data_IF_243451044708
#
_entry.id   IF_243451044708
#
_cell.length_a   1.000
_cell.length_b   1.000
_cell.length_c   1.000
_cell.angle_alpha   90.00
_cell.angle_beta   90.00
_cell.angle_gamma   90.00
#
_symmetry.space_group_name_H-M   'P 1'
#
loop_
_entity.id
_entity.type
_entity.pdbx_description
1 polymer ?
#
# COMPACT_ATOMS: atom_id res chain seq x y z
N UNK A 1 1.68 50.56 21.17
CA UNK A 1 2.36 51.54 21.82
C UNK A 1 1.76 52.89 21.51
N UNK A 2 1.80 53.68 22.33
CA UNK A 2 1.35 55.34 23.08
C UNK A 2 1.91 56.33 22.38
N UNK A 3 2.14 56.46 21.26
CA UNK A 3 3.14 57.56 20.76
C UNK A 3 2.90 58.61 21.29
N UNK A 4 4.09 59.26 22.15
CA UNK A 4 4.01 60.40 22.96
C UNK A 4 5.01 62.00 22.18
N UNK A 5 5.37 61.89 21.08
CA UNK A 5 6.38 62.60 20.99
C UNK A 5 6.34 62.23 19.10
N UNK A 6 6.43 63.98 18.56
CA UNK A 6 6.43 63.49 17.06
C UNK A 6 7.95 63.05 16.38
N UNK A 7 8.08 61.94 16.01
CA UNK A 7 8.97 61.18 15.39
C UNK A 7 8.91 59.98 14.45
N UNK A 8 9.79 59.66 14.05
CA UNK A 8 9.38 58.46 12.86
C UNK A 8 9.65 56.87 13.58
N UNK A 9 8.95 56.11 14.34
CA UNK A 9 9.01 54.97 14.43
C UNK A 9 9.00 53.84 13.64
N UNK A 10 9.75 53.14 13.76
CA UNK A 10 9.76 52.27 13.35
C UNK A 10 8.95 50.52 13.70
N UNK A 11 7.95 49.99 13.42
CA UNK A 11 8.00 49.02 14.37
C UNK A 11 7.80 47.65 12.75
N UNK A 12 8.60 46.49 13.73
CA UNK A 12 8.59 45.59 12.65
C UNK A 12 8.19 44.43 12.77
N UNK A 13 6.87 44.47 12.07
CA UNK A 13 5.55 43.66 11.70
C UNK A 13 6.61 42.42 11.43
N UNK A 14 6.71 41.29 12.39
CA UNK A 14 7.15 40.25 11.16
C UNK A 14 5.97 39.29 11.05
N UNK A 15 5.45 39.61 9.11
CA UNK A 15 4.57 39.09 8.79
C UNK A 15 5.74 38.07 8.02
N UNK A 16 5.32 36.66 8.28
CA UNK A 16 5.95 35.99 7.70
C UNK A 16 5.21 35.70 6.70
N UNK A 17 5.84 35.30 5.31
CA UNK A 17 5.12 34.81 4.15
C UNK A 17 4.38 33.79 4.14
N UNK A 18 3.18 33.53 3.75
CA UNK A 18 2.40 32.46 3.63
C UNK A 18 3.43 31.34 3.20
N UNK A 19 3.52 30.09 3.97
CA UNK A 19 4.01 28.74 3.64
C UNK A 19 2.96 27.82 3.18
N UNK A 20 3.43 27.16 2.05
CA UNK A 20 2.53 25.79 1.87
C UNK A 20 3.06 24.71 3.17
N UNK A 21 1.81 24.33 3.67
CA UNK A 21 2.10 22.98 4.25
C UNK A 21 2.39 21.68 3.62
N UNK A 22 3.27 20.94 3.78
CA UNK A 22 3.15 19.60 2.79
C UNK A 22 1.73 18.08 3.54
N UNK A 23 1.30 17.91 2.79
CA UNK A 23 0.21 16.69 2.72
C UNK A 23 1.64 15.82 3.02
N UNK A 24 0.43 15.09 3.79
CA UNK A 24 0.91 13.77 4.31
C UNK A 24 0.53 12.94 2.76
N UNK A 25 1.94 11.93 3.20
CA UNK A 25 1.96 11.02 2.03
C UNK A 25 1.92 9.58 1.48
N UNK A 26 1.51 9.01 2.74
CA UNK A 26 1.56 7.48 3.28
C UNK A 26 0.14 7.20 4.19
N UNK A 27 -1.23 7.57 3.95
CA UNK A 27 -2.19 7.10 4.49
C UNK A 27 -2.61 6.70 3.61
N UNK A 28 -2.54 5.29 4.04
CA UNK A 28 -3.31 4.21 3.13
C UNK A 28 -4.76 3.71 3.68
N UNK A 29 -5.72 3.76 2.59
CA UNK A 29 -7.15 3.28 2.88
C UNK A 29 -7.55 1.94 2.35
N UNK A 30 -7.53 0.63 3.41
CA UNK A 30 -7.78 -0.62 3.68
C UNK A 30 -9.23 -0.40 3.36
N UNK A 31 -9.81 -1.24 2.05
CA UNK A 31 -10.91 -1.57 2.29
C UNK A 31 -11.37 -3.34 2.10
N UNK A 32 -12.12 -3.52 3.01
CA UNK A 32 -12.07 -5.14 2.99
C UNK A 32 -13.84 -5.40 4.09
N UNK A 33 -13.54 -6.35 4.46
CA UNK A 33 -14.33 -7.13 5.40
C UNK A 33 -13.81 -7.03 6.55
N UNK A 34 -14.42 -7.20 7.83
CA UNK A 34 -13.63 -7.30 9.27
C UNK A 34 -14.98 -7.71 10.29
N UNK A 35 -14.69 -8.19 11.94
CA UNK A 35 -15.05 -9.02 12.09
C UNK A 35 -16.94 -8.48 12.55
N UNK A 36 -16.23 -6.69 13.01
CA UNK A 36 -17.13 -5.75 13.66
C UNK A 36 -16.88 -4.20 13.13
N UNK A 37 -17.58 -3.34 13.26
CA UNK A 37 -17.69 -2.01 13.37
C UNK A 37 -18.14 -1.37 12.52
N UNK A 38 -17.80 0.51 12.17
CA UNK A 38 -18.58 0.75 11.33
C UNK A 38 -18.50 0.03 9.78
N UNK A 39 -20.01 0.43 9.43
CA UNK A 39 -19.78 -0.27 7.71
C UNK A 39 -19.58 0.98 6.60
N UNK A 40 -19.55 0.51 5.68
CA UNK A 40 -18.94 1.69 4.69
C UNK A 40 -18.80 2.95 5.18
N UNK A 41 -18.04 3.01 6.20
CA UNK A 41 -17.73 4.47 6.64
C UNK A 41 -16.12 4.59 6.87
N UNK A 42 -15.56 5.13 5.80
CA UNK A 42 -13.77 5.23 6.47
C UNK A 42 -13.43 6.24 8.04
N UNK A 43 -12.91 4.77 8.26
CA UNK A 43 -12.54 5.19 9.84
C UNK A 43 -11.44 5.07 9.81
N UNK A 44 -10.34 6.47 10.73
CA UNK A 44 -9.18 6.26 10.94
C UNK A 44 -8.48 5.87 11.65
N UNK A 45 -7.45 5.23 12.14
CA UNK A 45 -6.72 4.34 13.13
C UNK A 45 -5.59 4.72 12.87
N UNK A 46 -4.77 4.00 14.19
CA UNK A 46 -3.12 4.74 14.34
C UNK A 46 -2.44 3.74 14.59
N UNK A 47 -2.96 2.63 14.84
CA UNK A 47 -2.53 1.28 15.80
C UNK A 47 -3.15 -0.25 15.69
N UNK A 48 -2.48 -1.20 15.76
CA UNK A 48 -3.43 -2.36 15.73
C UNK A 48 -3.85 -2.99 16.79
N UNK A 49 -3.68 -2.31 17.88
CA UNK A 49 -4.70 -2.28 18.80
C UNK A 49 -6.17 -1.67 18.83
N UNK A 50 -6.11 -0.24 18.45
CA UNK A 50 -6.96 0.75 17.83
C UNK A 50 -7.98 -0.08 16.77
N UNK A 51 -7.25 -1.36 15.77
CA UNK A 51 -7.87 -1.69 14.72
C UNK A 51 -8.72 -3.25 15.31
N UNK A 52 -8.00 -3.43 16.44
CA UNK A 52 -8.88 -5.06 17.04
C UNK A 52 -9.78 -3.99 18.17
N UNK A 53 -9.71 -3.30 18.48
CA UNK A 53 -11.05 -2.63 19.34
C UNK A 53 -12.36 -2.39 18.80
N UNK A 54 -11.92 -1.44 17.81
CA UNK A 54 -12.58 -1.07 16.76
C UNK A 54 -13.28 -2.18 15.68
N UNK A 55 -12.80 -2.46 14.81
CA UNK A 55 -12.86 -3.86 13.58
C UNK A 55 -12.82 -5.12 14.27
N UNK A 56 -12.29 -5.59 15.75
CA UNK A 56 -12.10 -7.24 15.92
C UNK A 56 -11.13 -7.86 15.04
N UNK A 57 -11.10 -9.67 15.56
CA UNK A 57 -9.70 -10.06 15.04
C UNK A 57 -10.02 -10.47 13.52
N UNK A 58 -9.26 -11.70 13.61
CA UNK A 58 -9.40 -12.56 12.19
C UNK A 58 -10.18 -13.35 12.91
N UNK A 59 -11.20 -14.08 10.98
CA UNK A 59 -12.14 -14.66 11.09
C UNK A 59 -11.22 -16.18 11.91
N UNK A 60 -11.94 -17.09 12.54
CA UNK A 60 -11.53 -18.44 12.85
C UNK A 60 -11.58 -19.16 11.95
N UNK A 61 -10.65 -20.07 11.39
CA UNK A 61 -10.62 -21.05 10.48
C UNK A 61 -11.50 -21.99 11.10
N UNK A 62 -12.61 -22.92 10.44
CA UNK A 62 -13.42 -23.53 10.93
C UNK A 62 -13.53 -25.13 10.36
N UNK A 63 -13.07 -25.36 9.35
CA UNK A 63 -12.96 -26.23 8.37
C UNK A 63 -11.78 -26.37 7.61
N UNK A 64 -10.71 -25.69 7.48
CA UNK A 64 -9.44 -25.75 6.94
C UNK A 64 -8.38 -26.40 7.39
N UNK A 65 -8.41 -26.66 8.69
CA UNK A 65 -7.42 -27.10 9.13
C UNK A 65 -7.81 -28.34 10.38
N UNK A 66 -7.04 -29.66 9.59
CA UNK A 66 -7.31 -30.75 10.33
C UNK A 66 -5.65 -31.41 10.66
N UNK A 67 -5.91 -32.15 11.64
CA UNK A 67 -4.78 -32.80 12.21
C UNK A 67 -4.69 -34.61 12.04
N UNK A 68 -3.91 -35.07 11.92
CA UNK A 68 -3.62 -36.06 12.27
C UNK A 68 -2.34 -37.09 12.70
N UNK A 69 -2.79 -37.95 14.12
CA UNK A 69 -2.20 -38.51 14.99
C UNK A 69 -1.51 -40.05 14.85
N UNK A 70 -0.33 -40.33 14.73
CA UNK A 70 0.31 -41.41 14.53
C UNK A 70 1.08 -41.42 16.05
N UNK A 71 0.56 -42.44 16.55
CA UNK A 71 1.25 -42.63 18.06
C UNK A 71 1.86 -41.37 18.72
N UNK A 72 2.94 -41.04 18.57
CA UNK A 72 3.58 -39.72 19.22
C UNK A 72 3.41 -38.76 18.23
N UNK A 73 3.12 -38.71 17.26
CA UNK A 73 4.11 -37.66 16.01
C UNK A 73 2.31 -37.11 15.53
N UNK A 74 2.38 -35.59 15.63
CA UNK A 74 1.06 -34.82 15.36
C UNK A 74 1.39 -34.61 13.93
N UNK A 75 1.00 -34.75 12.97
CA UNK A 75 0.86 -33.66 11.51
C UNK A 75 -0.22 -32.64 11.44
N UNK A 76 -0.02 -31.38 11.29
CA UNK A 76 -1.42 -31.04 10.40
C UNK A 76 -1.41 -30.47 8.93
N UNK A 77 -2.82 -30.62 8.43
CA UNK A 77 -3.11 -30.36 7.04
C UNK A 77 -4.19 -28.75 7.07
N UNK A 78 -3.58 -28.09 5.89
CA UNK A 78 -4.27 -26.97 5.79
C UNK A 78 -4.81 -27.02 4.65
N UNK A 79 -6.40 -27.29 4.29
CA UNK A 79 -6.56 -27.09 2.91
C UNK A 79 -6.82 -26.11 2.48
N UNK A 80 -6.07 -25.41 1.42
CA UNK A 80 -6.55 -24.21 0.93
C UNK A 80 -7.75 -23.49 0.17
N UNK A 81 -8.16 -24.85 -0.52
CA UNK A 81 -9.85 -24.28 -0.57
C UNK A 81 -10.97 -24.10 0.41
N UNK A 82 -10.62 -24.19 1.52
CA UNK A 82 -11.89 -24.49 2.36
C UNK A 82 -11.07 -23.03 3.44
N UNK A 83 -10.18 -22.37 3.43
CA UNK A 83 -9.28 -21.10 4.52
C UNK A 83 -10.79 -20.13 3.90
N UNK A 84 -10.72 -18.92 4.86
CA UNK A 84 -11.41 -18.26 4.76
C UNK A 84 -11.12 -17.09 3.92
N UNK A 85 -11.59 -16.11 3.20
CA UNK A 85 -11.31 -15.34 1.98
C UNK A 85 -10.88 -14.04 2.42
N UNK A 86 -11.20 -14.14 4.14
CA UNK A 86 -10.83 -12.62 4.68
C UNK A 86 -9.40 -12.38 5.15
N UNK A 87 -9.06 -11.56 4.62
CA UNK A 87 -7.64 -11.31 4.78
C UNK A 87 -7.36 -9.43 5.60
N UNK A 88 -7.89 -9.15 5.73
CA UNK A 88 -8.13 -7.42 6.42
C UNK A 88 -6.94 -7.55 7.77
N UNK A 89 -7.23 -8.57 8.79
CA UNK A 89 -6.76 -8.05 9.76
C UNK A 89 -5.41 -8.74 10.02
N UNK A 90 -4.74 -9.75 8.85
CA UNK A 90 -3.78 -10.27 8.54
C UNK A 90 -3.05 -9.05 8.06
N UNK A 91 -3.18 -8.27 7.01
CA UNK A 91 -2.72 -7.28 6.24
C UNK A 91 -2.40 -6.49 7.09
N UNK A 92 -3.37 -5.64 8.11
CA UNK A 92 -2.88 -4.57 9.23
C UNK A 92 -2.11 -4.82 9.99
N UNK A 93 -1.80 -6.32 10.28
CA UNK A 93 -0.47 -6.97 11.54
C UNK A 93 0.70 -6.22 10.15
N UNK A 94 0.50 -6.92 8.68
CA UNK A 94 1.59 -6.84 8.24
C UNK A 94 1.78 -5.23 7.59
N UNK A 95 0.63 -4.70 7.48
CA UNK A 95 1.01 -2.94 7.22
C UNK A 95 1.78 -2.16 8.36
N UNK A 96 1.12 -2.82 9.54
CA UNK A 96 2.02 -1.87 10.79
C UNK A 96 3.67 -2.26 11.29
N UNK A 97 3.68 -3.55 11.03
CA UNK A 97 4.71 -4.45 10.97
C UNK A 97 5.91 -3.95 9.85
N UNK A 98 5.86 -3.32 8.94
CA UNK A 98 6.50 -2.81 8.04
C UNK A 98 6.52 -1.38 8.23
N UNK A 99 6.09 -0.51 9.20
CA UNK A 99 6.13 0.80 9.71
C UNK A 99 5.34 2.01 9.33
N UNK A 100 4.35 0.97 9.03
CA UNK A 100 2.55 1.64 8.81
C UNK A 100 2.57 2.81 10.04
N UNK A 101 1.50 4.03 9.80
CA UNK A 101 1.47 4.83 10.73
C UNK A 101 -0.16 4.98 10.56
N UNK A 102 -0.50 5.89 10.81
CA UNK A 102 -2.16 6.57 10.72
C UNK A 102 -2.39 6.01 9.19
N UNK A 103 -3.79 5.43 9.10
CA UNK A 103 -4.48 4.94 8.24
C UNK A 103 -5.91 4.62 8.17
N UNK A 104 -6.34 4.76 6.98
CA UNK A 104 -8.17 4.22 7.19
C UNK A 104 -8.58 2.80 6.76
N UNK A 105 -9.59 2.71 7.57
CA UNK A 105 -10.29 1.09 6.93
C UNK A 105 -12.01 1.44 6.84
N UNK A 106 -11.69 0.77 5.51
CA UNK A 106 -13.27 0.79 5.37
C UNK A 106 -14.08 -0.72 5.34
N UNK A 107 -14.69 -0.95 6.17
CA UNK A 107 -15.56 -2.37 6.67
C UNK A 107 -16.75 -2.27 5.26
N UNK A 108 -16.62 -3.14 4.66
CA UNK A 108 -17.84 -3.01 3.33
C UNK A 108 -18.81 -4.23 4.14
N UNK A 109 -18.34 -5.22 4.78
CA UNK A 109 -19.45 -6.22 5.68
C UNK A 109 -18.47 -7.06 6.47
N UNK A 110 -19.33 -7.92 7.38
CA UNK A 110 -18.60 -8.97 8.03
C UNK A 110 -18.71 -9.79 7.64
N UNK A 111 -17.91 -11.30 8.28
CA UNK A 111 -17.61 -12.48 7.93
C UNK A 111 -18.54 -13.34 7.50
N UNK A 112 -19.83 -12.94 7.69
CA UNK A 112 -20.76 -13.71 7.58
C UNK A 112 -21.20 -13.31 5.76
N UNK A 113 -20.80 -12.19 4.93
CA UNK A 113 -20.82 -12.15 3.81
C UNK A 113 -19.34 -12.04 2.83
N UNK A 114 -19.47 -13.15 1.81
CA UNK A 114 -18.65 -13.50 0.78
C UNK A 114 -18.31 -12.07 0.22
N UNK A 115 -16.93 -11.87 0.26
CA UNK A 115 -16.30 -10.80 -0.57
C UNK A 115 -16.97 -10.67 -1.88
N UNK A 116 -17.40 -9.82 -2.55
CA UNK A 116 -17.90 -9.36 -3.54
C UNK A 116 -17.75 -7.91 -4.15
N UNK A 117 -17.46 -7.69 -5.10
CA UNK A 117 -17.13 -6.15 -6.15
C UNK A 117 -18.51 -5.42 -5.60
N UNK A 118 -19.67 -5.89 -5.87
CA UNK A 118 -20.94 -5.43 -5.92
C UNK A 118 -20.48 -3.87 -7.04
N UNK A 119 -21.92 -3.16 -6.21
CA UNK A 119 -21.60 -1.74 -7.19
C UNK A 119 -21.52 -0.59 -6.58
N UNK A 120 -21.34 0.67 -6.89
CA UNK A 120 -21.22 2.16 -6.54
C UNK A 120 -22.25 2.33 -5.88
N UNK A 121 -23.60 1.86 -6.18
CA UNK A 121 -24.64 2.27 -5.44
C UNK A 121 -25.18 1.27 -4.12
N UNK A 122 -24.80 0.40 -4.16
CA UNK A 122 -25.57 -1.01 -3.35
C UNK A 122 -24.52 -1.23 -2.20
N UNK A 123 -24.46 -0.65 -1.09
CA UNK A 123 -24.04 -1.29 0.28
C UNK A 123 -23.36 -2.46 0.32
N UNK A 124 -22.12 -3.15 0.69
CA UNK A 124 -21.73 -4.62 0.89
C UNK A 124 -20.79 -4.91 0.45
N UNK A 125 -20.21 -3.93 -0.92
CA UNK A 125 -19.59 -4.41 -1.73
C UNK A 125 -18.09 -3.71 -1.94
N UNK A 126 -17.08 -4.31 -2.14
CA UNK A 126 -15.79 -3.71 -2.43
C UNK A 126 -15.81 -2.15 -2.97
N UNK A 127 -16.47 -1.94 -4.19
CA UNK A 127 -16.39 -0.97 -4.93
C UNK A 127 -17.17 0.29 -4.08
N UNK A 128 -18.64 -0.56 -3.33
CA UNK A 128 -18.80 0.89 -2.91
C UNK A 128 -18.27 1.22 -1.63
N UNK A 129 -17.20 0.57 -0.94
CA UNK A 129 -16.21 0.79 -0.31
C UNK A 129 -15.27 1.59 -0.46
N UNK A 130 -15.00 1.69 -1.88
CA UNK A 130 -14.15 2.37 -2.61
C UNK A 130 -15.00 3.92 -2.95
N UNK A 131 -15.85 3.75 -3.23
CA UNK A 131 -16.71 5.25 -3.56
C UNK A 131 -16.75 5.88 -2.40
N UNK A 132 -16.87 5.37 -1.54
CA UNK A 132 -17.27 5.95 0.03
C UNK A 132 -15.88 6.82 0.79
N UNK A 133 -14.62 6.83 -0.07
CA UNK A 133 -13.46 7.44 -0.22
C UNK A 133 -13.15 8.59 -0.69
N UNK A 134 -13.99 8.64 -1.72
CA UNK A 134 -14.29 9.57 -2.85
C UNK A 134 -14.26 11.67 -2.12
N UNK A 135 -15.17 11.55 -0.75
CA UNK A 135 -15.43 12.40 -0.06
C UNK A 135 -14.41 12.98 1.25
N UNK A 136 -13.46 11.92 1.24
CA UNK A 136 -12.68 11.96 2.17
C UNK A 136 -10.73 12.47 1.38
N UNK A 137 -10.69 13.42 1.94
CA UNK A 137 -9.42 14.40 1.50
C UNK A 137 -8.03 13.90 1.93
N UNK A 138 -8.34 12.65 2.93
CA UNK A 138 -6.42 12.71 3.58
C UNK A 138 -5.97 11.18 3.16
N UNK A 139 -6.89 10.54 2.90
CA UNK A 139 -6.27 8.90 2.22
C UNK A 139 -5.30 9.27 0.95
N UNK A 140 -4.12 8.72 0.77
CA UNK A 140 -3.30 8.66 -0.07
C UNK A 140 -3.11 7.57 -0.61
N UNK A 141 -3.23 6.29 -0.74
CA UNK A 141 -2.92 5.20 -0.79
C UNK A 141 -4.50 4.01 -0.64
N UNK A 142 -4.33 3.64 -1.98
CA UNK A 142 -5.68 2.41 -1.78
C UNK A 142 -5.14 1.07 -2.06
N UNK A 143 -5.60 0.07 -0.90
CA UNK A 143 -5.29 -1.24 -0.60
C UNK A 143 -6.54 -2.35 -0.74
N UNK A 144 -6.21 -2.77 -1.12
CA UNK A 144 -7.72 -3.71 -0.86
C UNK A 144 -7.33 -5.91 -0.87
N UNK A 145 -7.09 -6.08 0.72
CA UNK A 145 -6.56 -7.28 1.05
C UNK A 145 -7.50 -8.41 0.84
N UNK A 146 -8.43 -8.17 0.24
CA UNK A 146 -9.73 -9.23 0.15
C UNK A 146 -9.82 -9.33 -0.96
N UNK A 147 -9.13 -8.59 -2.15
CA UNK A 147 -9.46 -8.38 -3.51
C UNK A 147 -9.18 -9.94 -4.25
N UNK A 148 -8.31 -10.82 -3.63
CA UNK A 148 -7.92 -11.96 -4.37
C UNK A 148 -8.86 -12.93 -4.28
N UNK A 149 -10.28 -12.93 -3.60
CA UNK A 149 -11.02 -13.94 -4.07
C UNK A 149 -11.71 -13.55 -5.13
N UNK A 150 -12.14 -12.36 -5.23
CA UNK A 150 -12.54 -11.85 -6.43
C UNK A 150 -12.42 -12.50 -7.91
N UNK A 151 -11.10 -13.00 -7.73
CA UNK A 151 -10.53 -13.60 -9.41
C UNK A 151 -10.51 -12.92 -9.99
N UNK A 152 -11.34 -13.18 -11.61
CA UNK A 152 -11.24 -11.78 -12.43
C UNK A 152 -11.61 -10.43 -11.96
N UNK A 153 -13.37 -10.40 -11.42
CA UNK A 153 -13.83 -9.33 -10.62
C UNK A 153 -12.73 -7.85 -10.23
N UNK A 154 -11.35 -8.61 -9.67
CA UNK A 154 -10.20 -7.99 -8.99
C UNK A 154 -9.96 -6.81 -9.74
N UNK A 155 -9.89 -7.29 -10.78
CA UNK A 155 -9.41 -6.36 -12.32
C UNK A 155 -10.16 -5.53 -12.61
N UNK A 156 -11.31 -5.26 -12.14
CA UNK A 156 -12.52 -4.38 -12.39
C UNK A 156 -12.50 -3.85 -11.08
N UNK A 157 -12.16 -3.81 -10.17
CA UNK A 157 -12.01 -3.31 -8.89
C UNK A 157 -10.54 -2.09 -8.87
N UNK A 158 -10.26 -2.87 -9.66
CA UNK A 158 -8.23 -1.86 -9.60
C UNK A 158 -8.52 -1.20 -10.94
N UNK A 159 -9.15 -1.15 -11.89
CA UNK A 159 -9.75 -0.26 -12.77
C UNK A 159 -10.24 1.25 -12.34
N UNK A 160 -11.62 0.88 -11.33
CA UNK A 160 -12.38 1.67 -10.89
C UNK A 160 -11.48 2.34 -9.95
N UNK A 161 -10.35 2.15 -9.35
CA UNK A 161 -9.45 2.54 -8.00
C UNK A 161 -8.80 3.21 -8.85
N UNK A 162 -8.51 2.95 -9.90
CA UNK A 162 -7.04 3.97 -10.96
C UNK A 162 -7.92 4.75 -11.98
N UNK A 163 -9.26 5.04 -11.98
CA UNK A 163 -10.09 6.01 -12.55
C UNK A 163 -10.39 6.90 -11.35
N UNK A 164 -10.94 6.80 -10.65
CA UNK A 164 -10.69 7.19 -9.07
C UNK A 164 -9.55 8.08 -9.11
N UNK A 165 -8.48 7.31 -8.82
CA UNK A 165 -7.26 8.18 -8.32
C UNK A 165 -6.19 8.78 -9.66
N UNK A 166 -6.89 8.82 -11.22
CA UNK A 166 -6.63 9.65 -12.29
C UNK A 166 -7.82 11.37 -11.92
N UNK A 167 -9.14 10.76 -11.62
CA UNK A 167 -10.10 11.72 -11.09
C UNK A 167 -9.57 12.79 -10.01
N UNK A 168 -9.31 12.33 -8.96
CA UNK A 168 -8.83 13.16 -7.65
C UNK A 168 -7.44 13.21 -7.70
N UNK A 169 -6.82 12.91 -8.38
CA UNK A 169 -5.02 13.24 -8.64
C UNK A 169 -3.83 13.22 -7.00
N UNK A 170 -4.52 12.55 -5.91
CA UNK A 170 -4.41 12.66 -4.68
C UNK A 170 -3.78 11.49 -4.14
N UNK A 171 -4.35 10.63 -4.86
CA UNK A 171 -3.78 9.28 -3.87
C UNK A 171 -3.12 8.34 -5.52
N UNK A 172 -2.97 7.17 -4.87
CA UNK A 172 -2.56 6.09 -5.50
C UNK A 172 -3.00 4.78 -5.34
N UNK A 173 -2.47 3.39 -6.28
CA UNK A 173 -3.13 2.49 -6.02
C UNK A 173 -2.22 1.00 -5.66
N UNK A 174 -2.43 0.34 -4.21
CA UNK A 174 -1.10 -0.51 -4.68
C UNK A 174 -1.96 -2.06 -4.62
N UNK A 175 -1.64 -2.30 -6.14
CA UNK A 175 -2.14 -3.79 -6.72
C UNK A 175 -1.65 -4.79 -6.55
N UNK A 176 -2.23 -6.08 -5.96
CA UNK A 176 -1.50 -7.42 -6.40
C UNK A 176 -1.45 -7.92 -7.33
N UNK A 177 -0.55 -9.29 -7.95
CA UNK A 177 -0.84 -9.61 -9.67
C UNK A 177 -1.20 -11.22 -8.36
N UNK A 178 -2.08 -11.98 -8.49
CA UNK A 178 -2.52 -13.07 -7.91
C UNK A 178 -1.51 -14.32 -8.01
N UNK A 179 -1.95 -14.49 -9.25
CA UNK A 179 -1.20 -15.84 -9.82
C UNK A 179 -0.41 -15.23 -11.34
N UNK A 180 -1.02 -14.93 -12.19
CA UNK A 180 -0.43 -14.54 -13.46
C UNK A 180 -0.37 -13.45 -13.73
N UNK A 181 0.73 -13.12 -14.19
CA UNK A 181 0.76 -11.36 -14.71
C UNK A 181 0.57 -10.98 -16.24
N UNK A 182 0.22 -11.97 -16.89
CA UNK A 182 -0.42 -11.25 -18.09
C UNK A 182 -2.12 -11.92 -18.37
N UNK A 183 -2.97 -12.61 -17.13
CA UNK A 183 -4.19 -11.89 -17.05
C UNK A 183 -4.04 -10.74 -16.24
N UNK A 184 -3.34 -10.42 -15.25
CA UNK A 184 -3.62 -9.20 -14.93
C UNK A 184 -3.29 -7.83 -15.59
N UNK A 185 -2.08 -8.08 -16.17
CA UNK A 185 -2.00 -7.07 -17.84
C UNK A 185 -2.91 -7.08 -18.48
N UNK A 186 -3.81 -8.22 -18.93
CA UNK A 186 -4.76 -7.90 -19.75
C UNK A 186 -6.32 -7.63 -19.29
N UNK A 187 -6.60 -7.75 -18.11
CA UNK A 187 -7.62 -7.35 -16.81
C UNK A 187 -7.76 -5.56 -16.34
N UNK A 188 -6.51 -5.37 -15.88
CA UNK A 188 -6.02 -3.98 -16.07
C UNK A 188 -5.59 -3.17 -16.77
N UNK A 189 -6.99 -2.42 -17.36
CA UNK A 189 -6.79 -1.28 -18.73
C UNK A 189 -7.38 -0.34 -18.35
N UNK A 190 -7.40 0.58 -17.36
CA UNK A 190 -7.38 1.56 -17.08
C UNK A 190 -6.83 3.19 -17.39
N UNK A 191 -7.13 3.92 -17.55
CA UNK A 191 -6.20 5.14 -18.27
C UNK A 191 -5.46 5.88 -17.60
N UNK A 192 -5.73 5.60 -15.84
CA UNK A 192 -4.90 6.22 -14.65
C UNK A 192 -3.84 5.26 -14.50
N UNK A 193 -3.20 4.26 -15.53
CA UNK A 193 -1.86 3.47 -15.40
C UNK A 193 -0.87 4.20 -14.31
N UNK A 194 -0.55 5.03 -14.37
CA UNK A 194 0.62 6.07 -13.97
C UNK A 194 0.12 6.02 -12.01
N UNK A 195 -1.24 5.74 -11.81
CA UNK A 195 -1.46 6.34 -10.51
C UNK A 195 -1.39 4.91 -10.04
N UNK A 196 -0.98 3.87 -10.24
CA UNK A 196 -0.67 2.72 -9.47
C UNK A 196 0.38 1.84 -9.90
N UNK A 197 0.78 0.72 -8.86
CA UNK A 197 1.85 0.13 -8.86
C UNK A 197 1.56 -1.94 -8.58
N UNK A 198 2.16 -2.67 -9.54
CA UNK A 198 1.64 -3.65 -9.31
C UNK A 198 2.70 -4.60 -8.69
N UNK A 199 2.26 -5.52 -7.60
CA UNK A 199 3.35 -6.33 -7.11
C UNK A 199 3.38 -8.23 -6.87
N UNK A 200 4.31 -8.71 -7.29
CA UNK A 200 4.18 -9.90 -7.15
C UNK A 200 5.58 -10.65 -6.72
N UNK A 201 5.63 -12.11 -5.84
CA UNK A 201 4.89 -13.15 -5.94
C UNK A 201 4.12 -12.25 -4.59
N UNK A 202 2.78 -13.62 -4.19
CA UNK A 202 2.47 -14.01 -3.05
C UNK A 202 3.29 -13.79 -1.97
N UNK A 203 3.21 -13.66 -0.82
CA UNK A 203 4.33 -13.68 0.56
C UNK A 203 3.74 -14.94 1.49
N UNK A 204 4.53 -15.74 1.85
CA UNK A 204 4.53 -16.43 3.46
C UNK A 204 5.24 -15.54 4.40
N UNK A 205 4.24 -15.23 5.55
CA UNK A 205 4.12 -14.66 6.35
C UNK A 205 4.99 -15.65 8.09
N UNK A 206 4.93 -15.01 8.54
CA UNK A 206 5.40 -15.49 10.38
C UNK A 206 4.02 -15.41 10.79
N UNK A 207 3.03 -15.41 10.37
CA UNK A 207 1.51 -15.24 11.02
C UNK A 207 1.12 -16.79 10.78
N UNK A 208 0.24 -17.12 11.61
CA UNK A 208 -0.32 -18.10 11.88
C UNK A 208 -1.96 -17.82 11.92
N UNK A 209 -2.67 -18.99 11.47
CA UNK A 209 -3.59 -19.45 11.18
C UNK A 209 -4.61 -18.94 12.58
N UNK A 210 -5.93 -18.11 12.70
CA UNK A 210 -6.61 -17.89 13.77
C UNK A 210 -7.67 -19.11 13.82
N UNK A 211 -7.75 -19.99 14.90
CA UNK A 211 -8.88 -20.83 14.99
C UNK A 211 -8.78 -21.11 16.54
N UNK A 212 -10.59 -22.06 16.39
CA UNK A 212 -10.18 -22.15 17.85
C UNK A 212 -10.73 -23.68 17.81
N UNK A 213 -10.57 -24.24 19.38
CA UNK A 213 -10.03 -25.96 19.22
C UNK A 213 -11.52 -26.86 19.20
N UNK A 214 -12.33 -26.31 18.83
CA UNK A 214 -13.71 -26.65 18.46
C UNK A 214 -13.76 -27.23 17.43
N UNK A 215 -13.04 -26.41 16.40
CA UNK A 215 -13.10 -26.28 14.69
C UNK A 215 -12.22 -26.79 14.07
N UNK A 216 -10.82 -27.42 14.38
CA UNK A 216 -10.12 -28.18 14.02
C UNK A 216 -10.03 -29.70 14.62
N UNK A 217 -10.21 -30.08 13.23
CA UNK A 217 -10.79 -31.81 12.99
C UNK A 217 -9.80 -32.84 13.40
N UNK A 218 -9.80 -33.73 14.01
CA UNK A 218 -9.00 -34.92 14.05
C UNK A 218 -9.51 -35.80 12.52
N UNK A 219 -8.59 -35.88 11.94
CA UNK A 219 -8.76 -36.62 10.92
C UNK A 219 -8.71 -38.61 11.18
N UNK A 220 -7.44 -38.77 11.93
CA UNK A 220 -7.02 -39.47 11.72
C UNK A 220 -6.14 -39.98 13.71
N UNK A 221 -6.51 -40.77 14.59
CA UNK A 221 -5.92 -40.95 15.47
C UNK A 221 -5.61 -42.70 15.87
N UNK A 222 -4.31 -42.89 15.93
CA UNK A 222 -3.87 -44.38 15.81
C UNK A 222 -2.93 -44.19 16.84
N UNK A 223 -2.81 -45.38 17.65
CA UNK A 223 -1.93 -45.61 18.96
C UNK A 223 -1.22 -47.23 18.67
N UNK A 224 0.61 -47.00 19.32
CA UNK A 224 0.75 -48.36 19.04
C UNK A 224 0.20 -49.66 20.46
N UNK A 225 -0.27 -50.52 20.33
CA UNK A 225 -0.71 -51.34 21.35
C UNK A 225 0.84 -51.97 21.85
N UNK A 226 0.12 -52.70 22.53
CA UNK A 226 1.04 -53.62 23.41
C UNK A 226 1.73 -54.73 22.50
N UNK A 227 1.31 -54.94 21.79
CA UNK A 227 1.60 -55.86 20.29
C UNK A 227 2.96 -55.23 19.45
N UNK A 228 2.66 -54.10 19.44
CA UNK A 228 3.89 -53.01 18.41
C UNK A 228 2.86 -52.65 17.67
N UNK A 229 1.95 -52.94 17.24
CA UNK A 229 1.07 -52.07 15.95
C UNK A 229 -0.31 -51.26 16.41
N UNK A 230 -0.10 -50.19 15.21
CA UNK A 230 -0.96 -49.18 15.00
C UNK A 230 -2.44 -49.43 15.11
N UNK A 231 -2.91 -49.36 16.11
CA UNK A 231 -4.52 -49.37 15.61
C UNK A 231 -5.32 -48.12 16.05
N UNK A 232 -6.30 -47.73 15.56
CA UNK A 232 -7.32 -47.12 15.27
C UNK A 232 -8.13 -46.48 16.72
N UNK A 233 -7.41 -45.49 17.26
CA UNK A 233 -8.41 -44.94 18.62
C UNK A 233 -9.94 -44.40 18.14
N UNK A 234 -10.87 -45.14 18.93
CA UNK A 234 -12.10 -44.40 19.32
C UNK A 234 -12.50 -43.17 19.26
N UNK A 235 -12.56 -42.30 18.43
CA UNK A 235 -12.91 -41.01 18.41
C UNK A 235 -14.60 -40.50 19.32
N UNK A 236 -15.02 -39.81 20.30
CA UNK A 236 -16.68 -39.36 19.82
C UNK A 236 -17.24 -39.09 18.91
N UNK A 237 -17.99 -39.03 18.24
CA UNK A 237 -18.97 -38.85 16.69
C UNK A 237 -19.16 -37.47 16.97
N UNK A 238 -19.34 -36.34 16.03
CA UNK A 238 -18.88 -35.13 16.13
C UNK A 238 -18.46 -34.26 17.32
N UNK A 239 -17.43 -34.58 18.06
CA UNK A 239 -16.44 -34.03 19.00
C UNK A 239 -14.81 -34.35 18.71
N UNK A 240 -14.60 -35.46 17.53
CA UNK A 240 -13.61 -35.30 16.90
C UNK A 240 -12.33 -34.14 16.79
N UNK A 241 -12.21 -33.59 17.98
CA UNK A 241 -11.40 -32.07 17.52
C UNK A 241 -10.47 -31.86 18.69
N UNK A 242 -9.83 -30.33 18.43
CA UNK A 242 -8.54 -30.14 19.65
C UNK A 242 -9.09 -30.49 21.14
N UNK A 243 -10.41 -29.89 20.98
CA UNK A 243 -10.43 -29.74 22.75
C UNK A 243 -11.10 -30.81 22.88
N UNK A 244 -11.90 -31.71 22.08
CA UNK A 244 -11.21 -33.40 22.56
C UNK A 244 -9.70 -33.57 23.23
N UNK A 245 -8.89 -33.72 21.96
CA UNK A 245 -7.28 -33.91 22.21
C UNK A 245 -7.02 -33.54 23.74
N UNK A 246 -7.58 -32.43 23.79
CA UNK A 246 -7.15 -31.54 25.05
C UNK A 246 -7.54 -32.55 26.56
N UNK A 247 -8.31 -32.71 26.48
CA UNK A 247 -8.85 -33.60 27.42
C UNK A 247 -8.40 -34.60 27.43
N UNK A 248 -8.44 -35.42 26.48
CA UNK A 248 -6.92 -37.16 26.38
C UNK A 248 -5.92 -36.90 26.79
N UNK A 249 -5.15 -36.39 26.15
CA UNK A 249 -3.74 -35.66 26.12
C UNK A 249 -3.22 -34.39 26.02
N UNK A 250 -2.70 -34.15 27.48
CA UNK A 250 -2.23 -32.48 26.98
C UNK A 250 -0.70 -32.67 26.41
N UNK A 251 -0.04 -33.55 25.91
CA UNK A 251 1.03 -33.69 25.78
C UNK A 251 0.87 -33.67 23.86
N UNK A 252 0.38 -34.48 23.87
CA UNK A 252 -0.52 -34.38 21.95
C UNK A 252 -1.33 -32.98 22.01
N UNK A 253 -1.79 -32.30 22.82
CA UNK A 253 -2.71 -31.64 22.42
C UNK A 253 -0.91 -30.39 21.94
N UNK A 254 -0.63 -30.05 23.13
CA UNK A 254 0.32 -29.05 22.85
C UNK A 254 1.34 -29.44 21.65
N UNK A 255 1.82 -30.57 21.30
CA UNK A 255 2.58 -30.87 20.29
C UNK A 255 1.61 -30.46 18.59
N UNK A 256 -0.08 -30.66 18.56
CA UNK A 256 -0.71 -30.18 17.65
C UNK A 256 -0.81 -28.66 17.87
N UNK A 257 -1.14 -28.03 18.92
CA UNK A 257 -0.75 -26.72 18.77
C UNK A 257 0.63 -25.94 17.82
N UNK A 258 2.05 -26.69 18.54
CA UNK A 258 3.07 -25.92 17.82
C UNK A 258 3.10 -26.12 16.13
N UNK A 259 2.12 -27.31 16.02
CA UNK A 259 2.57 -28.13 14.48
C UNK A 259 1.35 -27.06 13.68
N UNK A 260 0.36 -26.70 14.41
CA UNK A 260 -0.72 -25.91 13.91
C UNK A 260 0.00 -24.64 13.67
N UNK A 261 0.69 -24.24 14.68
CA UNK A 261 1.16 -22.61 14.68
C UNK A 261 2.60 -22.24 13.45
N UNK A 262 2.95 -23.82 12.97
CA UNK A 262 3.80 -23.38 12.51
C UNK A 262 3.42 -23.65 10.82
N UNK A 263 2.16 -24.04 10.43
CA UNK A 263 1.06 -23.53 9.17
C UNK A 263 1.12 -21.53 9.19
N UNK A 264 1.45 -21.32 7.89
CA UNK A 264 1.91 -20.16 7.66
C UNK A 264 1.03 -19.33 6.98
N UNK A 265 0.42 -17.63 6.91
CA UNK A 265 -0.67 -17.32 5.93
C UNK A 265 0.23 -16.97 5.32
N UNK A 266 -0.52 -17.32 3.90
CA UNK A 266 0.03 -16.74 2.87
C UNK A 266 -0.84 -15.15 2.38
N UNK A 267 -0.11 -14.07 2.40
CA UNK A 267 -0.92 -12.41 1.90
C UNK A 267 -0.24 -12.31 1.02
N UNK A 268 -1.25 -11.65 0.02
CA UNK A 268 -0.80 -10.74 -1.19
C UNK A 268 -0.28 -9.35 -0.38
N UNK A 269 0.86 -9.10 -1.43
CA UNK A 269 1.90 -8.25 -0.46
C UNK A 269 1.56 -6.62 -0.80
N UNK A 270 0.62 -5.61 -1.12
CA UNK A 270 -0.07 -4.74 -1.33
C UNK A 270 -0.33 -3.97 0.31
N UNK A 271 -0.21 -4.64 1.36
CA UNK A 271 -0.42 -3.74 2.62
C UNK A 271 0.92 -3.95 3.54
N UNK A 272 1.66 -4.89 2.96
CA UNK A 272 3.06 -4.84 3.50
C UNK A 272 4.18 -3.65 2.65
N UNK A 273 3.52 -3.69 1.67
CA UNK A 273 3.83 -2.67 0.66
C UNK A 273 3.89 -1.01 1.18
N UNK A 274 2.15 -0.98 1.23
CA UNK A 274 1.84 0.30 2.14
C UNK A 274 2.44 0.74 3.23
N UNK A 275 2.58 -0.71 3.77
CA UNK A 275 4.23 0.07 5.02
C UNK A 275 5.48 0.26 4.71
N UNK A 276 5.75 -0.29 3.88
CA UNK A 276 7.27 0.28 2.98
C UNK A 276 7.07 2.13 2.87
N UNK A 277 6.25 1.92 1.79
CA UNK A 277 5.56 3.40 1.65
C UNK A 277 5.54 4.19 2.35
N UNK A 278 4.75 3.90 3.68
CA UNK A 278 5.45 4.90 4.91
C UNK A 278 6.49 4.91 5.66
N UNK A 279 7.07 3.83 5.41
CA UNK A 279 8.38 3.65 6.34
C UNK A 279 9.48 4.57 5.38
N UNK A 280 9.59 4.66 3.88
CA UNK A 280 10.65 5.38 3.02
C UNK A 280 10.42 6.90 3.52
N UNK A 281 8.84 7.15 2.90
CA UNK A 281 8.44 8.58 3.28
C UNK A 281 8.65 9.18 4.58
N UNK A 282 8.49 8.86 5.77
CA UNK A 282 9.01 9.15 6.70
C UNK A 282 10.79 9.44 7.38
N UNK A 283 11.46 8.55 6.52
CA UNK A 283 12.59 8.26 6.89
C UNK A 283 13.42 9.10 5.53
N UNK A 284 13.10 9.19 4.26
CA UNK A 284 13.72 9.57 3.61
C UNK A 284 13.44 10.35 2.17
N UNK A 285 11.53 10.72 2.87
CA UNK A 285 10.73 11.50 1.93
C UNK A 285 10.21 10.43 0.55
N UNK A 286 9.22 10.65 -0.05
CA UNK A 286 8.34 10.36 -0.56
C UNK A 286 9.10 10.35 -2.19
N UNK A 287 10.24 11.53 -2.45
CA UNK A 287 10.85 11.12 -4.19
C UNK A 287 11.45 9.96 -3.52
N UNK A 288 12.27 8.90 -2.63
CA UNK A 288 12.97 7.61 -2.71
C UNK A 288 11.79 6.84 -3.32
N UNK A 289 12.66 5.85 -3.99
CA UNK A 289 11.87 4.51 -4.18
C UNK A 289 12.24 4.11 -3.55
N UNK A 290 10.70 2.91 -2.85
CA UNK A 290 10.50 2.01 -2.07
C UNK A 290 10.38 0.56 -2.41
N UNK A 291 11.94 0.75 -3.04
CA UNK A 291 12.72 -0.91 -3.19
C UNK A 291 13.70 -0.91 -2.69
N UNK A 292 14.69 -2.12 -2.99
CA UNK A 292 15.45 -2.44 -2.21
C UNK A 292 15.46 -2.10 -0.70
N UNK A 293 14.68 -2.71 -0.12
CA UNK A 293 14.23 -2.18 1.11
C UNK A 293 13.81 -4.25 1.73
N UNK A 294 13.71 -4.61 3.09
CA UNK A 294 13.29 -5.94 3.48
C UNK A 294 11.96 -6.19 3.81
N UNK A 295 11.32 -6.57 3.79
CA UNK A 295 10.10 -6.80 4.11
C UNK A 295 10.08 -7.59 5.47
N UNK A 296 9.41 -6.67 6.64
CA UNK A 296 9.45 -7.71 8.18
C UNK A 296 8.42 -8.44 7.78
N UNK A 297 8.45 -9.34 8.81
CA UNK A 297 7.52 -10.71 9.16
C UNK A 297 6.81 -11.32 7.61
N UNK A 298 7.72 -11.47 6.55
CA UNK A 298 7.96 -12.65 5.68
C UNK A 298 9.16 -13.53 5.53
N UNK A 299 8.49 -15.11 5.68
CA UNK A 299 9.48 -16.08 5.87
C UNK A 299 10.12 -16.17 4.10
N UNK A 300 9.47 -15.80 2.93
CA UNK A 300 9.37 -16.42 1.36
C UNK A 300 8.40 -15.82 0.56
N UNK A 301 9.28 -15.35 -0.66
CA UNK A 301 7.89 -15.52 -1.52
C UNK A 301 7.52 -16.96 -1.79
N UNK A 302 6.23 -16.75 -1.86
CA UNK A 302 5.81 -18.03 -2.70
C UNK A 302 6.17 -18.81 -3.54
N UNK A 303 6.49 -17.66 -4.94
CA UNK A 303 7.51 -18.14 -6.14
C UNK A 303 8.71 -17.44 -6.31
N UNK A 304 9.67 -18.33 -6.20
CA UNK A 304 10.47 -17.78 -6.83
C UNK A 304 11.13 -17.42 -8.14
N UNK A 305 11.39 -16.32 -8.56
CA UNK A 305 11.75 -15.13 -9.52
C UNK A 305 12.66 -15.33 -9.99
N UNK A 306 13.38 -16.40 -11.50
CA UNK A 306 14.60 -15.56 -12.05
C UNK A 306 14.84 -14.28 -12.39
N UNK A 307 16.02 -14.12 -12.97
CA UNK A 307 16.73 -12.93 -13.72
C UNK A 307 15.79 -12.46 -14.75
N UNK A 308 15.80 -13.52 -15.44
CA UNK A 308 14.61 -13.55 -16.96
C UNK A 308 13.12 -13.38 -16.75
N UNK A 309 12.48 -14.23 -15.35
CA UNK A 309 11.42 -13.63 -15.23
C UNK A 309 11.37 -12.64 -15.20
N UNK A 310 11.96 -11.69 -13.93
CA UNK A 310 12.08 -10.60 -13.75
C UNK A 310 12.35 -9.36 -14.54
N UNK A 311 12.92 -9.54 -15.70
CA UNK A 311 13.11 -8.87 -16.83
C UNK A 311 11.55 -8.75 -17.91
N UNK A 312 10.77 -9.61 -17.60
CA UNK A 312 9.41 -10.04 -18.58
C UNK A 312 8.55 -9.37 -17.74
N UNK A 313 8.52 -9.20 -16.19
CA UNK A 313 7.72 -8.76 -15.32
C UNK A 313 8.02 -6.77 -15.43
N UNK A 314 9.36 -6.76 -15.41
CA UNK A 314 9.76 -5.27 -15.12
C UNK A 314 9.79 -4.20 -16.65
N UNK A 315 9.69 -5.20 -17.46
CA UNK A 315 9.56 -4.30 -18.69
C UNK A 315 8.92 -5.20 -19.74
N UNK A 316 7.86 -5.02 -20.01
CA UNK A 316 6.77 -5.15 -21.14
C UNK A 316 6.35 -4.72 -22.27
N UNK A 317 6.55 -5.40 -23.09
CA UNK A 317 7.11 -4.96 -24.42
C UNK A 317 5.16 -4.72 -25.35
N UNK A 318 4.63 -5.73 -25.06
CA UNK A 318 3.34 -5.67 -25.34
C UNK A 318 2.26 -4.67 -25.16
N UNK A 319 1.76 -4.86 -23.37
CA UNK A 319 1.04 -4.07 -22.90
C UNK A 319 1.48 -2.63 -22.42
N UNK A 320 2.94 -2.81 -21.96
CA UNK A 320 3.51 -1.33 -21.27
C UNK A 320 3.37 -1.46 -19.75
N UNK A 321 2.86 -2.45 -19.42
CA UNK A 321 3.01 -2.50 -17.70
C UNK A 321 3.57 -3.19 -17.41
N UNK A 322 4.06 -2.94 -16.43
CA UNK A 322 5.45 -3.23 -15.38
C UNK A 322 4.80 -3.83 -14.19
N UNK A 323 5.36 -4.78 -13.68
CA UNK A 323 4.84 -5.41 -12.13
C UNK A 323 5.87 -5.58 -11.70
N UNK A 324 6.19 -5.04 -10.03
CA UNK A 324 7.16 -4.88 -9.55
C UNK A 324 7.62 -6.32 -8.47
N UNK A 325 8.85 -6.90 -8.94
CA UNK A 325 9.16 -8.13 -8.23
C UNK A 325 9.55 -7.96 -6.99
N UNK A 326 9.34 -9.01 -5.84
CA UNK A 326 9.59 -9.35 -4.74
C UNK A 326 10.70 -11.02 -4.58
N UNK A 327 12.05 -10.84 -4.58
CA UNK A 327 12.80 -11.93 -4.43
C UNK A 327 13.48 -11.92 -3.13
N UNK A 328 13.92 -13.35 -3.16
CA UNK A 328 14.67 -13.41 -1.85
C UNK A 328 16.18 -13.48 -2.28
N UNK A 329 17.15 -12.33 -1.65
CA UNK A 329 18.47 -12.78 -1.76
C UNK A 329 19.47 -12.63 -0.85
N UNK A 330 20.66 -14.22 -0.86
CA UNK A 330 21.68 -14.71 -0.12
C UNK A 330 21.85 -13.38 0.79
N UNK A 331 21.95 -13.82 2.04
CA UNK A 331 22.27 -12.46 2.98
C UNK A 331 21.52 -11.59 3.56
N UNK A 332 20.70 -11.12 2.41
CA UNK A 332 19.61 -10.00 2.63
C UNK A 332 18.48 -10.29 3.27
N UNK A 333 17.95 -11.13 2.40
CA UNK A 333 16.46 -11.58 3.03
C UNK A 333 15.57 -11.41 1.84
N UNK A 334 14.34 -11.34 2.03
CA UNK A 334 13.09 -10.91 0.70
C UNK A 334 13.28 -9.47 1.11
N UNK A 335 13.48 -9.02 -0.06
CA UNK A 335 13.19 -7.68 -0.82
C UNK A 335 12.64 -7.48 -1.81
N UNK A 336 11.99 -6.12 -1.56
CA UNK A 336 11.45 -5.30 -2.40
C UNK A 336 12.36 -5.20 -3.81
N UNK A 337 11.79 -5.16 -5.39
CA UNK A 337 13.00 -4.99 -6.05
C UNK A 337 12.62 -4.60 -7.43
N UNK A 338 11.84 -3.78 -7.20
CA UNK A 338 10.96 -3.21 -8.29
C UNK A 338 10.15 -1.38 -7.34
N UNK A 339 10.40 -0.03 -8.36
CA UNK A 339 9.89 0.41 -7.83
C UNK A 339 8.79 1.60 -9.24
N UNK A 340 8.26 0.76 -9.98
CA UNK A 340 7.41 1.06 -11.18
C UNK A 340 6.01 1.40 -11.17
N UNK A 341 5.16 2.05 -12.08
CA UNK A 341 4.05 2.51 -11.97
C UNK A 341 3.85 1.32 -12.68
N UNK A 342 2.36 0.76 -13.03
CA UNK A 342 1.92 0.31 -14.21
C UNK A 342 2.01 0.89 -15.37
N UNK A 343 2.12 2.24 -15.61
CA UNK A 343 3.01 2.87 -16.99
C UNK A 343 4.35 2.79 -17.19
N UNK A 344 4.65 1.83 -17.33
CA UNK A 344 5.71 1.43 -17.12
C UNK A 344 7.04 1.82 -18.94
N UNK A 345 6.18 1.82 -19.62
CA UNK A 345 6.82 2.74 -20.51
C UNK A 345 6.82 4.13 -20.77
N UNK A 346 5.92 4.76 -19.71
CA UNK A 346 6.38 5.96 -19.78
C UNK A 346 7.68 6.97 -19.59
N UNK A 347 8.02 7.65 -20.17
CA UNK A 347 9.49 8.52 -19.93
C UNK A 347 9.24 9.03 -18.30
N UNK A 348 7.88 9.67 -18.58
CA UNK A 348 7.63 10.53 -17.42
C UNK A 348 6.93 9.92 -16.10
N UNK A 349 6.56 9.14 -16.16
CA UNK A 349 5.61 8.47 -15.40
C UNK A 349 6.04 7.43 -14.63
N UNK A 350 6.89 6.54 -15.47
CA UNK A 350 7.29 5.07 -15.05
C UNK A 350 7.57 4.61 -13.58
N UNK A 351 8.07 5.97 -12.60
CA UNK A 351 8.38 5.21 -11.49
C UNK A 351 7.37 6.20 -10.19
N UNK A 352 7.13 4.91 -9.55
CA UNK A 352 6.38 4.98 -8.09
C UNK A 352 6.69 6.10 -7.53
N UNK A 353 7.89 7.04 -6.99
CA UNK A 353 8.70 8.08 -6.29
C UNK A 353 7.98 9.25 -6.86
N UNK A 354 8.02 9.30 -8.28
CA UNK A 354 8.00 10.40 -9.76
C UNK A 354 6.58 10.71 -9.05
N UNK A 355 5.48 9.73 -9.71
CA UNK A 355 4.13 10.31 -9.65
C UNK A 355 3.76 10.71 -7.96
N UNK A 356 3.93 9.84 -6.92
CA UNK A 356 3.55 10.22 -5.80
C UNK A 356 4.00 11.43 -5.25
N UNK A 357 5.31 11.57 -5.66
CA UNK A 357 5.95 12.73 -5.50
C UNK A 357 5.25 14.18 -5.81
N UNK A 358 4.36 14.36 -7.33
CA UNK A 358 3.75 15.02 -7.92
C UNK A 358 2.63 15.08 -7.63
N UNK A 359 1.52 14.18 -6.94
CA UNK A 359 0.49 13.70 -6.04
C UNK A 359 0.72 14.64 -4.67
N UNK A 360 1.72 14.69 -4.21
CA UNK A 360 2.09 15.23 -2.72
C UNK A 360 2.34 16.63 -3.22
N UNK A 361 2.99 16.77 -4.34
CA UNK A 361 2.86 18.66 -4.43
C UNK A 361 1.72 19.55 -4.83
N UNK A 362 1.63 18.53 -6.16
CA UNK A 362 -0.12 19.28 -6.65
C UNK A 362 -1.03 19.17 -5.46
N UNK A 363 -1.40 18.17 -4.41
CA UNK A 363 -2.37 18.65 -3.53
C UNK A 363 -1.87 19.39 -2.12
N UNK A 364 -0.30 19.83 -2.22
CA UNK A 364 -0.06 20.98 -0.70
C UNK A 364 -0.41 21.99 -1.41
N UNK A 365 0.09 22.41 -2.91
CA UNK A 365 -0.26 23.72 -3.68
C UNK A 365 -1.16 24.10 -3.50
N UNK A 366 -2.44 22.98 -4.26
CA UNK A 366 -3.62 23.26 -4.18
C UNK A 366 -4.67 23.45 -2.65
N UNK A 367 -4.09 22.68 -2.04
CA UNK A 367 -4.33 23.85 -0.05
C UNK A 367 -4.37 24.36 0.10
N UNK A 368 -3.09 25.06 -0.01
CA UNK A 368 -2.06 26.12 -0.19
C UNK A 368 -2.66 27.47 -0.65
N UNK A 369 -3.10 27.27 -1.91
CA UNK A 369 -3.56 28.19 -2.83
C UNK A 369 -5.03 28.47 -2.86
N UNK A 370 -5.86 27.71 -2.00
CA UNK A 370 -7.13 27.95 -1.63
C UNK A 370 -7.69 29.17 -0.94
N UNK A 371 -6.74 29.57 0.17
CA UNK A 371 -7.19 30.94 0.65
C UNK A 371 -6.71 32.77 -0.52
N UNK A 372 -6.67 32.08 -1.57
CA UNK A 372 -6.54 33.29 -2.68
C UNK A 372 -7.95 33.04 -3.12
N UNK A 373 -8.39 32.20 -3.30
CA UNK A 373 -9.77 32.15 -4.00
C UNK A 373 -10.95 33.47 -3.15
N UNK A 374 -11.37 34.18 -4.37
CA UNK A 374 -11.96 35.00 -4.04
C UNK A 374 -10.97 36.59 -3.74
N UNK A 375 -9.81 36.32 -3.36
CA UNK A 375 -8.47 37.31 -3.70
C UNK A 375 -8.47 38.25 -5.25
N UNK A 376 -8.54 39.85 -4.91
CA UNK A 376 -8.61 40.33 -6.04
C UNK A 376 -7.30 39.51 -6.83
N UNK A 377 -7.78 39.51 -8.51
CA UNK A 377 -7.13 39.00 -9.17
C UNK A 377 -5.59 40.05 -10.19
N UNK A 378 -4.85 39.96 -9.34
CA UNK A 378 -4.04 41.50 -8.99
C UNK A 378 -2.49 41.11 -9.53
N UNK A 379 -1.52 42.00 -9.54
CA UNK A 379 -0.10 42.00 -9.88
C UNK A 379 0.14 41.29 -8.54
N UNK A 380 0.00 42.28 -8.03
CA UNK A 380 -0.23 41.88 -6.00
C UNK A 380 -0.30 40.75 -5.88
N UNK A 381 -1.67 40.32 -6.00
CA UNK A 381 -1.88 38.66 -5.14
C UNK A 381 -0.98 37.69 -6.19
N UNK A 382 -0.48 37.92 -7.67
CA UNK A 382 0.12 36.95 -8.43
C UNK A 382 1.79 36.44 -7.66
N UNK A 383 2.10 37.79 -7.72
CA UNK A 383 3.94 37.78 -6.78
C UNK A 383 3.63 37.10 -5.29
N UNK A 384 2.47 37.64 -4.58
CA UNK A 384 2.22 36.72 -3.08
C UNK A 384 2.29 34.87 -3.61
N UNK A 385 1.61 34.60 -4.91
CA UNK A 385 1.45 33.01 -5.25
C UNK A 385 2.31 32.50 -5.23
N UNK A 386 3.06 33.22 -6.36
CA UNK A 386 4.26 32.60 -6.68
C UNK A 386 5.81 32.96 -6.07
N UNK A 387 5.48 33.67 -4.98
CA UNK A 387 6.38 33.43 -3.97
C UNK A 387 6.10 32.26 -2.96
N UNK A 388 5.38 32.06 -2.55
CA UNK A 388 4.58 30.74 -1.39
C UNK A 388 4.78 29.89 -2.31
N UNK A 389 4.75 29.63 -3.60
CA UNK A 389 4.74 28.09 -4.27
C UNK A 389 6.38 28.23 -4.60
N UNK A 390 6.91 29.19 -4.33
CA UNK A 390 8.21 29.32 -5.05
C UNK A 390 9.22 28.67 -3.54
N UNK A 391 9.09 29.19 -2.75
CA UNK A 391 9.66 29.06 -1.13
C UNK A 391 9.72 27.40 -0.60
N UNK A 392 8.25 27.17 -1.32
CA UNK A 392 8.11 25.51 -1.10
C UNK A 392 9.06 24.79 -1.90
N UNK A 393 8.88 25.09 -3.37
CA UNK A 393 9.85 24.26 -3.93
C UNK A 393 11.31 24.14 -3.88
N UNK A 394 11.23 25.20 -3.58
CA UNK A 394 13.15 25.96 -3.31
C UNK A 394 13.35 24.49 -1.96
N UNK A 395 12.11 24.67 -0.78
CA UNK A 395 12.60 23.52 0.10
C UNK A 395 12.70 22.34 -0.35
N UNK A 396 12.13 21.88 -1.31
CA UNK A 396 11.89 20.36 -2.21
C UNK A 396 12.95 19.98 -2.40
N UNK A 397 13.64 21.08 -3.23
CA UNK A 397 15.32 21.08 -4.32
C UNK A 397 16.09 20.81 -2.81
N UNK A 398 16.53 21.75 -1.77
CA UNK A 398 16.87 21.92 -0.80
C UNK A 398 17.08 20.26 -0.37
N UNK A 399 15.92 19.38 0.15
CA UNK A 399 15.99 18.65 1.31
C UNK A 399 16.47 17.14 -0.54
N UNK A 400 16.63 17.62 -1.48
CA UNK A 400 16.77 16.78 -2.63
C UNK A 400 15.51 15.81 -3.50
N UNK A 401 15.09 16.34 -3.65
CA UNK A 401 13.54 15.76 -3.97
C UNK A 401 13.50 16.50 -5.61
N UNK A 402 13.90 17.54 -6.10
CA UNK A 402 14.23 18.08 -7.28
C UNK A 402 15.77 17.87 -7.40
N UNK A 403 15.83 17.44 -9.02
CA UNK A 403 17.27 17.44 -9.69
C UNK A 403 17.56 19.20 -10.24
N UNK A 404 18.81 19.27 -10.21
CA UNK A 404 19.41 20.73 -10.92
C UNK A 404 20.21 21.35 -9.60
N UNK A 405 21.37 22.03 -9.95
CA UNK A 405 22.43 22.56 -9.52
C UNK A 405 22.29 23.80 -8.91
N UNK A 406 21.28 24.26 -9.69
CA UNK A 406 20.82 25.62 -9.33
C UNK A 406 19.03 25.34 -9.52
N UNK A 407 18.49 26.56 -8.35
CA UNK A 407 16.88 26.45 -8.87
C UNK A 407 16.22 26.58 -9.65
N UNK A 408 16.84 27.13 -10.57
CA UNK A 408 16.24 27.83 -11.84
C UNK A 408 16.39 26.58 -12.98
N UNK A 409 16.99 25.41 -12.43
CA UNK A 409 17.23 24.25 -13.34
C UNK A 409 15.90 23.27 -12.75
N UNK A 410 15.39 23.29 -11.69
CA UNK A 410 14.83 22.56 -10.36
C UNK A 410 13.42 22.35 -10.68
N UNK A 411 13.01 23.68 -10.96
CA UNK A 411 11.62 23.88 -11.29
C UNK A 411 11.51 25.75 -11.67
N UNK A 412 10.28 25.75 -11.58
CA UNK A 412 10.17 27.41 -12.25
C UNK A 412 8.48 27.69 -11.90
N UNK A 413 8.26 28.86 -11.73
CA UNK A 413 6.57 28.81 -11.36
C UNK A 413 6.61 29.97 -12.12
N UNK A 414 5.23 30.34 -13.00
CA UNK A 414 4.93 31.28 -13.92
C UNK A 414 3.39 31.43 -12.96
N UNK A 415 3.68 32.91 -13.57
CA UNK A 415 1.98 33.78 -13.10
C UNK A 415 1.66 34.63 -13.84
N UNK A 416 0.57 35.81 -14.30
CA UNK A 416 0.91 37.06 -14.93
C UNK A 416 0.16 36.76 -16.28
N UNK A 417 -0.21 38.55 -15.89
CA UNK A 417 -0.89 38.92 -17.43
C UNK A 417 -0.15 38.87 -18.79
N UNK A 418 -0.30 38.15 -19.63
CA UNK A 418 0.83 37.89 -20.80
C UNK A 418 1.78 36.33 -20.46
N UNK A 419 1.66 36.25 -19.32
CA UNK A 419 2.57 35.16 -19.22
C UNK A 419 1.56 33.29 -19.44
N UNK A 420 1.39 33.82 -18.37
CA UNK A 420 -0.42 32.53 -18.13
C UNK A 420 -1.46 32.87 -18.27
N UNK A 421 -1.84 33.79 -18.53
CA UNK A 421 -3.34 34.23 -18.70
C UNK A 421 -3.37 35.54 -19.66
N UNK A 422 -4.52 35.82 -20.21
CA UNK A 422 -4.65 36.81 -21.16
C UNK A 422 -5.91 37.23 -20.19
N UNK A 423 -6.31 38.63 -20.89
CA UNK A 423 -7.22 39.67 -19.94
C UNK A 423 -8.60 39.01 -20.20
N UNK A 424 -8.67 38.16 -20.71
CA UNK A 424 -10.41 37.99 -21.04
C UNK A 424 -10.37 36.65 -19.69
N UNK A 425 -8.95 36.27 -19.29
CA UNK A 425 -8.97 34.70 -17.81
C UNK A 425 -9.39 35.63 -16.96
N UNK A 426 -8.64 36.74 -17.04
CA UNK A 426 -9.03 37.81 -15.72
C UNK A 426 -10.76 38.24 -15.66
N UNK A 427 -10.91 38.42 -16.88
CA UNK A 427 -12.51 39.27 -16.75
C UNK A 427 -13.50 37.82 -16.60
N UNK A 428 -12.95 36.78 -16.72
CA UNK A 428 -13.74 35.27 -15.85
C UNK A 428 -13.01 34.78 -14.85
N UNK A 429 -12.48 35.87 -14.25
CA UNK A 429 -12.29 35.12 -12.47
C UNK A 429 -10.95 34.01 -12.59
N UNK A 430 -10.32 33.51 -13.43
CA UNK A 430 -9.51 32.94 -13.43
C UNK A 430 -8.15 33.18 -13.18
N UNK A 431 -7.54 32.44 -12.17
CA UNK A 431 -6.01 32.72 -12.03
C UNK A 431 -5.07 31.80 -12.89
N UNK A 432 -4.59 31.58 -13.53
CA UNK A 432 -3.32 30.21 -13.87
C UNK A 432 -2.21 30.65 -13.73
N UNK A 433 -1.39 29.60 -13.06
CA UNK A 433 -0.61 29.37 -12.19
C UNK A 433 0.37 28.31 -13.18
N UNK A 434 1.01 28.34 -13.93
CA UNK A 434 2.04 27.11 -14.33
C UNK A 434 3.08 26.77 -13.42
N UNK A 435 3.80 25.87 -13.59
CA UNK A 435 4.31 25.02 -12.23
C UNK A 435 5.17 24.12 -13.12
N UNK A 436 6.21 24.21 -13.50
CA UNK A 436 7.59 22.90 -13.96
C UNK A 436 8.44 22.24 -12.61
N UNK A 437 8.65 21.31 -13.04
CA UNK A 437 9.46 20.82 -11.60
C UNK A 437 10.01 19.41 -12.46
N UNK A 438 11.76 19.55 -12.02
CA UNK A 438 12.55 18.24 -12.72
C UNK A 438 12.41 17.16 -11.44
N UNK A 439 11.95 16.61 -10.75
CA UNK A 439 12.07 15.34 -10.12
C UNK A 439 12.97 14.65 -10.44
N UNK A 440 13.73 13.88 -8.71
CA UNK A 440 15.07 13.14 -9.02
C UNK A 440 14.14 11.68 -9.79
N UNK A 441 14.90 10.87 -10.31
CA UNK A 441 14.49 9.64 -10.93
C UNK A 441 15.25 8.49 -10.16
N UNK A 442 15.08 7.81 -9.45
CA UNK A 442 16.22 6.38 -9.25
C UNK A 442 16.90 5.59 -10.25
N UNK A 443 18.03 5.50 -9.85
CA UNK A 443 19.16 4.64 -10.59
C UNK A 443 18.40 3.01 -10.74
N UNK A 444 17.63 2.97 -11.53
CA UNK A 444 17.47 1.04 -11.59
C UNK A 444 18.34 0.37 -11.99
N UNK A 445 19.44 1.26 -13.12
CA UNK A 445 20.32 0.51 -13.50
C UNK A 445 21.92 0.66 -13.71
N UNK A 446 22.79 0.00 -12.91
CA UNK A 446 24.18 0.10 -12.06
C UNK A 446 25.00 -0.24 -13.69
N UNK A 447 25.72 0.40 -14.67
CA UNK A 447 26.51 -0.37 -15.37
C UNK A 447 27.69 -0.39 -14.93
N UNK A 448 28.85 -1.13 -14.74
CA UNK A 448 29.93 -1.46 -14.09
C UNK A 448 30.90 -1.70 -15.68
N UNK A 449 31.90 -1.21 -16.09
CA UNK A 449 33.07 -0.87 -17.26
C UNK A 449 34.13 -0.55 -16.57
N UNK A 450 34.72 -2.33 -16.87
CA UNK A 450 36.07 -2.30 -16.12
C UNK A 450 37.26 -2.20 -17.62
N UNK A 451 37.96 -1.63 -17.51
CA UNK A 451 39.30 -1.59 -18.72
C UNK A 451 40.55 -2.30 -18.16
N UNK A 452 41.04 -3.18 -18.78
CA UNK A 452 42.95 -3.66 -18.53
C UNK A 452 43.37 -2.00 -18.49
N UNK A 453 44.19 -1.81 -18.36
CA UNK A 453 45.51 -0.81 -18.47
C UNK A 453 46.59 -1.49 -18.87
N UNK A 454 47.10 -1.37 -20.10
CA UNK A 454 48.23 -2.28 -20.32
C UNK A 454 49.54 -1.56 -19.40
N UNK A 455 50.06 -2.59 -18.93
CA UNK A 455 51.44 -2.00 -18.47
C UNK A 455 52.31 -1.55 -19.54
N UNK A 456 52.69 -0.41 -19.91
CA UNK A 456 53.36 0.41 -20.49
C UNK A 456 55.26 -0.49 -19.67
N UNK A 457 56.01 -1.32 -20.54
CA UNK A 457 57.00 -1.58 -20.10
C UNK A 457 58.05 -0.55 -20.26
#
# INVERSE_FOLDING_TARGET
MNYKTPGVYVEEIAKFPPSVAQVETAIPAFIGHTDKGPRNEPTRISSMLEYETIFGGAKNEKTAISISIEDTVVTAKVDNAKLSPYKMHYAMQMYFANGGGPCYVVSVADYDKTPALGTETLAGGLWFGLKSLEKEDEPTLIVFPDAEVLGADAYKLYNKALDQAEDLKDRFVIMDVFEDAAAFRAGVNATGLKYGAAYYPKLETVLSYSFDDKDVKIDSYKEINASGALVDVTMPQNENNLAWLKSKSSALYNQAQAVIASKRVVLTPSSSMAGIYAKVDSTSGVWKAPANLAISNVLAPVAKISHEEQEGLNVDAVAGKSINAIRTFTGKGTLVWGARTLDGNSNEWKYVPVRRFFNMVEESVKKATERFVFEPNTANTWVRVQAMIENFLDQQWRDGALAGSKPEEAYYVSVGLHKTMSAQDILEGRMNIEIGMAAVRPAEFIVLRFSHKLQEA
#
